data_IF_439131884386
#
_entry.id   IF_439131884386
#
_cell.length_a   1.000
_cell.length_b   1.000
_cell.length_c   1.000
_cell.angle_alpha   90.00
_cell.angle_beta   90.00
_cell.angle_gamma   90.00
#
_symmetry.space_group_name_H-M   'P 1'
#
loop_
_entity.id
_entity.type
_entity.pdbx_description
1 polymer ?
#
# COMPACT_ATOMS: atom_id res chain seq x y z
N UNK A 1 15.78 -22.21 -16.14
CA UNK A 1 14.37 -22.36 -16.00
C UNK A 1 13.87 -23.64 -14.88
N UNK A 2 13.73 -23.01 -13.80
CA UNK A 2 12.75 -23.40 -12.24
C UNK A 2 12.40 -22.12 -11.87
N UNK A 3 11.40 -21.53 -11.96
CA UNK A 3 10.28 -20.91 -11.01
C UNK A 3 9.55 -21.63 -9.89
N UNK A 4 10.05 -21.86 -8.68
CA UNK A 4 9.48 -22.13 -7.56
C UNK A 4 8.30 -21.25 -6.94
N UNK A 5 7.20 -21.39 -7.40
CA UNK A 5 6.15 -21.10 -7.09
C UNK A 5 5.69 -21.69 -5.53
N UNK A 6 6.58 -21.37 -4.66
CA UNK A 6 5.62 -21.73 -3.47
C UNK A 6 4.38 -20.94 -3.02
N UNK A 7 3.39 -21.57 -3.12
CA UNK A 7 1.98 -20.68 -3.00
C UNK A 7 1.79 -21.36 -1.47
N UNK A 8 2.11 -20.74 0.17
CA UNK A 8 1.35 -20.78 0.97
C UNK A 8 0.13 -20.23 1.55
N UNK A 9 -0.58 -21.10 1.21
CA UNK A 9 -2.36 -20.46 1.16
C UNK A 9 -1.89 -20.43 2.87
N UNK A 10 -2.80 -19.40 4.00
CA UNK A 10 -3.30 -18.26 3.00
C UNK A 10 -2.75 -16.59 2.35
N UNK A 11 -1.31 -16.65 2.32
CA UNK A 11 -0.71 -15.46 2.12
C UNK A 11 -0.32 -15.50 0.88
N UNK A 12 -0.61 -14.70 0.14
CA UNK A 12 0.22 -13.85 -0.64
C UNK A 12 0.99 -12.77 -0.76
N UNK A 13 2.18 -13.23 -0.98
CA UNK A 13 2.94 -12.07 -1.20
C UNK A 13 3.33 -11.41 -2.59
N UNK A 14 3.51 -10.26 -2.51
CA UNK A 14 3.61 -9.14 -3.73
C UNK A 14 4.68 -8.33 -3.74
N UNK A 15 5.47 -8.32 -4.42
CA UNK A 15 7.14 -6.59 -4.17
C UNK A 15 6.89 -6.33 -5.82
N UNK A 16 7.12 -5.26 -5.98
CA UNK A 16 7.71 -4.30 -7.04
C UNK A 16 8.83 -3.78 -6.65
N UNK A 17 9.78 -3.45 -7.61
CA UNK A 17 11.00 -2.72 -7.42
C UNK A 17 10.63 -1.29 -8.50
N UNK A 18 10.74 -0.07 -7.63
CA UNK A 18 10.93 0.80 -7.77
C UNK A 18 12.08 2.21 -7.78
N UNK A 19 12.10 2.90 -9.05
CA UNK A 19 13.58 3.80 -8.98
C UNK A 19 13.14 4.67 -8.61
N UNK A 20 13.23 5.06 -7.31
CA UNK A 20 13.00 6.18 -6.54
C UNK A 20 13.85 5.86 -5.03
N UNK A 21 14.98 6.98 -4.79
CA UNK A 21 15.03 7.29 -3.27
C UNK A 21 13.69 6.59 -2.01
N UNK A 22 14.29 5.66 -1.27
CA UNK A 22 13.50 5.41 -0.09
C UNK A 22 12.61 5.92 0.23
N UNK A 23 13.04 6.97 1.06
CA UNK A 23 12.21 8.31 1.28
C UNK A 23 11.21 8.68 0.91
N UNK A 24 11.03 9.02 -0.68
CA UNK A 24 10.50 9.05 -1.66
C UNK A 24 9.49 8.26 -1.73
N UNK A 25 10.30 6.97 -2.29
CA UNK A 25 8.90 5.77 -2.63
C UNK A 25 7.69 5.79 -0.94
N UNK A 26 8.51 6.19 0.15
CA UNK A 26 7.27 5.76 1.36
C UNK A 26 6.92 6.80 1.40
N UNK A 27 6.72 8.41 1.28
CA UNK A 27 6.45 9.21 1.05
C UNK A 27 4.85 8.71 0.32
N UNK A 28 5.67 8.87 -0.87
CA UNK A 28 4.03 8.56 -1.58
C UNK A 28 3.09 6.89 -1.44
N UNK A 29 3.46 5.79 -0.58
CA UNK A 29 3.21 4.96 -0.17
C UNK A 29 1.89 5.45 0.85
N UNK A 30 2.66 6.49 1.78
CA UNK A 30 1.54 7.08 3.32
C UNK A 30 0.46 7.57 2.60
N UNK A 31 1.13 8.57 1.54
CA UNK A 31 0.05 9.95 1.01
C UNK A 31 -1.15 9.28 0.36
N UNK A 32 -2.23 9.48 1.12
CA UNK A 32 -3.34 9.03 0.91
C UNK A 32 -3.91 9.51 -0.92
N UNK A 33 -3.70 10.74 -1.26
CA UNK A 33 -3.37 11.76 -2.26
C UNK A 33 -3.30 10.98 -3.45
N UNK A 34 -2.14 10.03 -3.03
CA UNK A 34 -1.15 9.15 -4.22
C UNK A 34 -2.00 7.88 -4.72
N UNK A 35 -2.64 7.27 -3.75
CA UNK A 35 -3.05 6.09 -3.89
C UNK A 35 -4.12 5.95 -5.19
N UNK A 36 -5.00 7.15 -5.75
CA UNK A 36 -5.76 6.80 -6.76
C UNK A 36 -5.06 6.59 -8.24
N UNK A 37 -3.55 7.18 -7.81
CA UNK A 37 -2.80 6.84 -9.34
C UNK A 37 -1.49 5.07 -9.14
N UNK A 38 -2.06 4.55 -8.49
CA UNK A 38 -1.50 3.02 -7.73
C UNK A 38 -2.07 2.30 -8.71
N UNK A 39 -3.75 2.25 -8.81
CA UNK A 39 -4.66 1.43 -10.16
C UNK A 39 -6.08 2.32 -9.85
N UNK A 40 -6.59 0.96 -11.22
CA UNK A 40 -8.33 1.28 -11.44
C UNK A 40 -8.81 0.78 -10.19
N UNK A 41 -8.26 0.23 -8.90
CA UNK A 41 -9.03 -0.42 -8.02
C UNK A 41 -9.32 0.84 -7.07
N UNK A 42 -8.48 2.07 -6.76
CA UNK A 42 -8.98 2.95 -5.74
C UNK A 42 -9.07 4.18 -6.42
N UNK A 43 -10.43 4.59 -6.11
CA UNK A 43 -11.01 5.92 -7.10
C UNK A 43 -10.56 6.93 -5.93
N UNK A 44 -10.52 7.04 -5.16
CA UNK A 44 -10.51 8.06 -3.85
C UNK A 44 -10.66 7.49 -2.70
N UNK A 45 -9.68 8.23 -1.83
CA UNK A 45 -9.60 8.10 -0.06
C UNK A 45 -10.10 9.24 0.81
N UNK A 46 -11.11 8.85 1.88
CA UNK A 46 -11.80 9.68 2.49
C UNK A 46 -11.17 9.06 3.82
N UNK A 47 -10.06 9.79 4.52
CA UNK A 47 -9.44 10.06 5.54
C UNK A 47 -8.91 11.18 6.13
N UNK A 48 -9.32 11.52 7.14
CA UNK A 48 -9.08 13.34 7.95
C UNK A 48 -7.29 13.20 8.03
N UNK A 49 -6.51 12.47 7.79
CA UNK A 49 -5.04 12.58 7.55
C UNK A 49 -5.27 12.24 6.37
N UNK A 50 -3.90 13.10 5.47
CA UNK A 50 -3.66 13.19 4.52
C UNK A 50 -2.84 11.74 4.03
N UNK A 51 -1.64 11.89 5.14
CA UNK A 51 -0.57 10.93 5.73
C UNK A 51 -0.92 10.03 6.73
N UNK A 52 -1.47 8.30 5.84
CA UNK A 52 -1.32 7.81 7.02
C UNK A 52 -0.33 7.41 7.81
N UNK A 53 -0.90 6.90 9.56
CA UNK A 53 0.15 6.96 10.52
C UNK A 53 -0.36 5.51 11.29
N UNK A 54 0.02 4.94 12.20
CA UNK A 54 -0.21 3.51 12.53
C UNK A 54 -1.70 4.23 13.56
N UNK A 55 -2.28 3.60 13.44
CA UNK A 55 -3.66 3.81 13.78
C UNK A 55 -5.07 4.84 13.12
N UNK A 56 -4.28 5.33 12.03
CA UNK A 56 -5.52 6.09 11.00
C UNK A 56 -6.47 5.20 10.36
N UNK A 57 -7.56 5.15 10.19
CA UNK A 57 -8.29 4.58 9.30
C UNK A 57 -9.18 5.53 8.66
N UNK A 58 -10.03 5.25 7.63
CA UNK A 58 -10.65 5.80 6.62
C UNK A 58 -11.13 4.98 5.67
N UNK A 59 -11.75 5.45 4.96
CA UNK A 59 -12.97 4.72 3.28
C UNK A 59 -12.47 5.02 2.33
N UNK A 60 -12.07 3.70 1.70
CA UNK A 60 -11.78 3.83 0.18
C UNK A 60 -13.04 3.80 -0.71
N UNK A 61 -12.66 4.68 -1.47
CA UNK A 61 -14.03 4.43 -2.72
C UNK A 61 -13.06 3.45 -3.69
N UNK A 62 -13.79 2.57 -4.03
CA UNK A 62 -13.41 1.62 -5.33
C UNK A 62 -14.24 1.96 -6.84
N UNK A 63 -13.43 1.35 -7.50
CA UNK A 63 -14.11 1.27 -8.95
C UNK A 63 -15.69 1.11 -9.23
N UNK A 64 -15.89 0.29 -8.03
CA UNK A 64 -17.69 -0.52 -7.76
C UNK A 64 -18.17 0.69 -7.08
N UNK A 65 -18.12 1.87 -6.59
CA UNK A 65 -18.49 2.77 -6.09
C UNK A 65 -19.18 2.26 -4.50
N UNK A 66 -18.49 1.24 -3.69
CA UNK A 66 -18.52 0.66 -2.93
C UNK A 66 -17.51 0.86 -1.81
N UNK A 67 -17.73 2.08 -1.18
CA UNK A 67 -16.89 1.93 0.25
C UNK A 67 -16.17 0.80 0.93
N UNK A 68 -14.75 1.00 1.05
CA UNK A 68 -14.22 -0.29 1.64
C UNK A 68 -13.46 0.75 2.60
N UNK A 69 -14.02 0.39 4.31
CA UNK A 69 -12.87 0.83 5.47
C UNK A 69 -11.56 0.34 5.32
N UNK A 70 -10.32 0.76 5.70
CA UNK A 70 -9.13 0.26 6.09
C UNK A 70 -8.79 0.61 7.36
N UNK A 71 -8.33 0.07 8.01
CA UNK A 71 -7.28 0.72 9.26
C UNK A 71 -5.86 0.53 8.83
N UNK A 72 -5.15 1.28 9.26
CA UNK A 72 -3.44 1.06 9.26
C UNK A 72 -3.09 0.28 11.14
N UNK A 73 -2.47 -0.42 10.33
CA UNK A 73 -2.17 -2.00 11.76
C UNK A 73 -0.87 -1.43 11.98
N UNK A 74 0.36 -1.19 10.98
CA UNK A 74 1.62 -1.30 10.83
C UNK A 74 2.61 -0.93 9.96
N UNK A 75 3.09 0.55 10.68
CA UNK A 75 4.18 1.21 9.42
C UNK A 75 5.43 0.68 9.71
N UNK A 76 5.63 -0.46 8.88
CA UNK A 76 7.54 -1.07 8.89
C UNK A 76 8.48 0.13 8.00
N UNK A 77 8.76 0.72 8.82
CA UNK A 77 9.81 1.30 8.40
C UNK A 77 11.60 0.73 9.19
N UNK A 78 11.56 -0.35 8.69
CA UNK A 78 12.83 -1.11 8.60
C UNK A 78 12.78 -2.73 8.09
N UNK A 79 13.60 -2.71 7.88
CA UNK A 79 14.86 -4.37 6.98
C UNK A 79 14.32 -4.22 4.92
N UNK A 80 15.51 -2.96 4.30
CA UNK A 80 15.81 -3.43 3.15
C UNK A 80 17.47 -2.73 3.57
N UNK A 81 17.92 -3.52 4.01
CA UNK A 81 19.36 -3.19 4.28
C UNK A 81 19.56 -4.95 3.23
N UNK A 82 19.47 -5.07 1.89
CA UNK A 82 20.51 -5.86 1.16
C UNK A 82 22.11 -5.14 0.85
N UNK A 83 22.66 -5.97 1.33
CA UNK A 83 24.43 -6.27 1.03
C UNK A 83 24.00 -7.30 -0.08
#
# INVERSE_FOLDING_TARGET
>A
MRWMIRSQFPYLWLYRRVHAPAPEAWRALIDTECWPLWGPSVRAVECPERRIAFGTSGSIQNALASGCRFRCQGAGGGLHTGA
#
